data_IF_043957159408
#
_entry.id   IF_043957159408
#
_cell.length_a   1.000
_cell.length_b   1.000
_cell.length_c   1.000
_cell.angle_alpha   90.00
_cell.angle_beta   90.00
_cell.angle_gamma   90.00
#
_symmetry.space_group_name_H-M   'P 1'
#
loop_
_entity.id
_entity.type
_entity.pdbx_description
1 polymer ?
#
# COMPACT_ATOMS: atom_id res chain seq x y z
N UNK A 1 12.69 4.01 -31.25
CA UNK A 1 12.93 5.58 -30.24
C UNK A 1 11.32 5.03 -29.72
N UNK A 2 11.54 4.71 -28.38
CA UNK A 2 10.29 5.25 -27.55
C UNK A 2 9.76 6.83 -28.12
N UNK A 3 8.13 6.51 -28.10
CA UNK A 3 7.60 7.66 -28.92
C UNK A 3 7.69 8.54 -27.08
N UNK A 4 7.47 9.84 -27.42
CA UNK A 4 7.33 11.35 -26.58
C UNK A 4 6.27 10.57 -25.41
N UNK A 5 4.77 10.02 -26.02
CA UNK A 5 3.81 10.01 -25.16
C UNK A 5 4.17 8.82 -24.38
N UNK A 6 5.10 7.87 -25.01
CA UNK A 6 5.37 6.41 -23.70
C UNK A 6 6.30 6.55 -22.42
N UNK A 7 7.03 8.35 -23.03
CA UNK A 7 8.07 8.67 -21.77
C UNK A 7 7.19 9.82 -20.85
N UNK A 8 6.16 10.47 -21.23
CA UNK A 8 5.25 10.73 -20.66
C UNK A 8 4.38 10.52 -19.41
N UNK A 9 3.80 9.13 -20.19
CA UNK A 9 3.04 8.20 -19.51
C UNK A 9 3.88 7.62 -17.82
N UNK A 10 5.36 7.24 -18.76
CA UNK A 10 5.88 6.45 -17.42
C UNK A 10 6.33 7.86 -16.61
N UNK A 11 6.75 9.11 -16.48
CA UNK A 11 6.84 10.13 -15.80
C UNK A 11 5.63 10.02 -14.64
N UNK A 12 5.06 10.48 -15.28
CA UNK A 12 3.10 10.27 -14.48
C UNK A 12 3.27 9.54 -13.51
N UNK A 13 3.64 8.16 -13.65
CA UNK A 13 3.05 6.81 -12.91
C UNK A 13 3.90 7.03 -12.01
N UNK A 14 5.97 7.08 -12.57
CA UNK A 14 6.69 7.59 -10.99
C UNK A 14 6.06 8.42 -10.35
N UNK A 15 5.89 9.49 -10.57
CA UNK A 15 5.38 10.74 -9.95
C UNK A 15 4.15 10.14 -8.90
N UNK A 16 3.01 9.51 -9.72
CA UNK A 16 2.31 8.58 -8.22
C UNK A 16 2.83 7.59 -7.68
N UNK A 17 3.83 6.75 -8.06
CA UNK A 17 4.87 6.24 -7.10
C UNK A 17 4.88 6.74 -5.78
N UNK A 18 5.80 8.05 -6.38
CA UNK A 18 6.44 8.66 -4.88
C UNK A 18 5.63 9.47 -3.70
N UNK A 19 4.04 9.88 -4.51
CA UNK A 19 3.15 10.39 -3.91
C UNK A 19 2.70 9.30 -3.25
N UNK A 20 2.28 8.54 -3.61
CA UNK A 20 1.71 7.15 -2.75
C UNK A 20 2.45 6.46 -1.30
N UNK A 21 4.23 6.47 -2.08
CA UNK A 21 4.95 6.38 -0.78
C UNK A 21 5.62 6.82 0.43
N UNK A 22 5.62 8.81 -0.05
CA UNK A 22 5.61 9.77 0.78
C UNK A 22 4.64 9.91 1.70
N UNK A 23 3.15 9.72 1.60
CA UNK A 23 2.52 10.15 2.49
C UNK A 23 2.50 8.93 3.22
N UNK A 24 2.41 10.30 4.77
CA UNK A 24 2.26 9.61 6.25
C UNK A 24 1.29 9.07 6.97
N UNK A 25 1.31 7.56 6.91
CA UNK A 25 0.26 7.02 7.81
C UNK A 25 0.15 6.90 8.64
N UNK A 26 -1.17 7.37 9.49
CA UNK A 26 -0.96 7.24 10.76
C UNK A 26 -0.65 6.00 11.05
N UNK A 27 0.22 5.29 12.40
CA UNK A 27 0.22 4.34 12.60
C UNK A 27 1.98 3.54 12.31
N UNK A 28 2.47 4.70 11.29
CA UNK A 28 3.70 4.31 10.96
C UNK A 28 4.95 3.40 12.27
N UNK A 29 4.79 4.08 13.24
CA UNK A 29 5.68 3.44 14.29
C UNK A 29 5.20 1.77 14.45
N UNK A 30 3.16 1.14 14.47
CA UNK A 30 3.37 0.24 14.42
C UNK A 30 3.65 -1.13 14.09
N UNK A 31 5.07 -0.82 12.96
CA UNK A 31 5.76 -1.67 12.20
C UNK A 31 7.27 -0.82 12.79
N UNK A 32 8.19 -2.66 12.65
CA UNK A 32 9.80 -1.69 12.88
C UNK A 32 9.94 -1.83 11.59
N UNK A 33 11.31 -0.83 11.53
CA UNK A 33 12.16 -0.52 10.60
C UNK A 33 11.84 0.30 9.59
N UNK A 34 11.26 0.41 8.22
CA UNK A 34 11.57 1.53 7.19
C UNK A 34 9.97 0.64 7.00
N UNK A 35 9.42 2.21 6.59
CA UNK A 35 7.43 2.24 6.33
C UNK A 35 7.56 1.71 5.07
N UNK A 36 8.71 1.82 4.02
CA UNK A 36 8.61 1.71 2.49
C UNK A 36 8.24 -0.22 2.58
N UNK A 37 8.95 -1.11 3.15
CA UNK A 37 8.98 -2.32 3.61
C UNK A 37 7.65 -3.04 3.37
N UNK A 38 6.65 -2.55 4.41
CA UNK A 38 5.01 -3.12 4.71
C UNK A 38 4.17 -2.08 3.40
N UNK A 39 4.62 -0.66 3.37
CA UNK A 39 3.62 -0.08 2.29
C UNK A 39 3.80 -0.84 0.93
N UNK A 40 5.38 -1.32 0.51
CA UNK A 40 5.50 -2.28 -1.37
C UNK A 40 5.22 -3.16 -0.94
N UNK A 41 4.47 -4.03 -0.23
CA UNK A 41 3.70 -5.03 0.49
C UNK A 41 2.33 -5.01 0.03
N UNK A 42 1.32 -4.26 1.16
CA UNK A 42 0.82 -3.07 0.38
C UNK A 42 -0.28 -2.99 -0.53
N UNK A 43 1.07 -1.77 -1.55
CA UNK A 43 0.79 -1.57 -2.78
C UNK A 43 0.95 -2.56 -4.12
N UNK A 44 1.89 -3.85 -3.63
CA UNK A 44 1.72 -4.75 -4.49
C UNK A 44 0.71 -5.87 -4.60
N UNK A 45 -0.03 -5.56 -3.80
CA UNK A 45 -1.17 -6.70 -3.56
C UNK A 45 -3.09 -5.49 -3.69
N UNK A 46 -2.90 -4.58 -3.83
CA UNK A 46 -3.52 -3.37 -4.22
C UNK A 46 -4.84 -3.33 -4.82
N UNK A 47 -4.72 -4.42 -5.69
CA UNK A 47 -5.17 -5.11 -6.98
C UNK A 47 -6.33 -6.39 -6.47
N UNK A 48 -5.43 -6.98 -5.89
CA UNK A 48 -6.21 -8.00 -5.04
C UNK A 48 -7.31 -7.68 -4.00
N UNK A 49 -6.93 -6.78 -3.00
CA UNK A 49 -7.39 -6.10 -1.76
C UNK A 49 -9.21 -5.42 -2.59
N UNK A 50 -8.80 -4.49 -3.62
CA UNK A 50 -9.50 -3.87 -4.41
C UNK A 50 -10.63 -4.69 -5.04
N UNK A 51 -10.15 -5.70 -5.62
CA UNK A 51 -11.16 -6.75 -6.07
C UNK A 51 -11.73 -8.05 -5.05
N UNK A 52 -11.50 -7.52 -3.99
CA UNK A 52 -12.47 -9.00 -2.74
C UNK A 52 -11.32 -10.08 -2.71
N UNK A 53 -10.16 -10.40 -3.41
CA UNK A 53 -9.40 -11.42 -3.57
C UNK A 53 -8.43 -11.85 -2.86
N UNK A 54 -8.41 -10.53 -1.34
CA UNK A 54 -7.14 -10.57 -0.66
C UNK A 54 -7.78 -10.04 0.58
N UNK A 55 -8.23 -10.11 1.61
CA UNK A 55 -8.85 -9.59 2.83
C UNK A 55 -7.15 -9.28 3.62
N UNK A 56 -7.82 -8.30 4.47
CA UNK A 56 -6.48 -7.50 5.47
C UNK A 56 -5.71 -8.43 6.32
N UNK A 57 -6.43 -9.46 6.84
CA UNK A 57 -6.12 -10.14 7.80
C UNK A 57 -4.85 -11.31 6.93
N UNK A 58 -5.53 -11.65 5.63
CA UNK A 58 -4.50 -12.29 4.97
C UNK A 58 -3.36 -11.85 4.11
N UNK A 59 -3.43 -10.41 4.15
CA UNK A 59 -2.52 -9.22 3.94
C UNK A 59 -1.07 -9.38 5.15
N UNK A 60 -1.67 -9.14 6.39
CA UNK A 60 -1.12 -9.16 7.80
C UNK A 60 -0.21 -10.10 7.94
N UNK A 61 -1.31 -11.56 7.39
CA UNK A 61 0.00 -12.60 7.38
C UNK A 61 0.79 -13.41 6.89
N UNK A 62 0.30 -12.53 5.42
CA UNK A 62 1.32 -12.43 4.09
C UNK A 62 3.04 -11.71 4.56
N UNK A 63 2.01 -10.14 5.19
CA UNK A 63 3.26 -9.54 5.93
C UNK A 63 4.40 -10.24 6.65
N UNK A 64 4.18 -10.88 7.51
CA UNK A 64 4.74 -11.48 8.72
C UNK A 64 5.65 -12.56 8.06
N UNK A 65 5.11 -13.07 7.16
CA UNK A 65 5.87 -14.41 6.06
C UNK A 65 7.35 -13.61 5.51
N UNK A 66 7.15 -12.69 5.35
CA UNK A 66 7.53 -11.66 4.60
C UNK A 66 8.50 -10.90 5.49
N UNK A 67 8.87 -11.28 7.07
CA UNK A 67 9.95 -10.26 7.62
C UNK A 67 9.38 -9.19 8.21
N UNK A 68 7.96 -8.94 7.64
CA UNK A 68 7.38 -7.70 8.61
C UNK A 68 7.37 -7.41 10.05
N UNK A 69 7.89 -7.18 11.11
CA UNK A 69 7.85 -7.06 12.16
C UNK A 69 6.60 -6.07 12.64
N UNK A 70 5.91 -6.75 13.97
CA UNK A 70 4.89 -5.11 14.13
C UNK A 70 5.52 -5.00 15.71
N UNK A 71 5.41 -3.78 15.77
CA UNK A 71 5.51 -3.12 17.43
C UNK A 71 4.43 -3.13 18.16
N UNK A 72 3.22 -3.47 17.40
CA UNK A 72 1.65 -3.26 18.20
C UNK A 72 1.14 -4.98 18.13
N UNK A 73 0.37 -4.95 18.41
CA UNK A 73 -0.84 -6.03 18.47
C UNK A 73 -1.41 -6.08 16.72
N UNK A 74 -1.49 -7.33 16.35
CA UNK A 74 -2.20 -7.72 14.92
C UNK A 74 -3.64 -6.81 14.60
N UNK A 75 -5.05 -7.04 15.44
CA UNK A 75 -5.87 -5.67 15.44
C UNK A 75 -5.06 -4.45 15.41
N UNK A 76 -4.44 -3.93 16.18
CA UNK A 76 -3.92 -2.32 15.56
C UNK A 76 -3.16 -2.03 14.32
N UNK A 77 -2.98 -3.06 13.97
CA UNK A 77 -2.17 -2.95 12.29
C UNK A 77 -2.90 -2.91 11.03
N UNK A 78 -4.20 -3.32 11.39
CA UNK A 78 -5.30 -3.15 10.30
C UNK A 78 -5.52 -1.76 9.87
N UNK A 79 -5.58 -1.26 10.78
CA UNK A 79 -5.80 0.66 10.89
C UNK A 79 -4.61 1.41 9.94
N UNK A 80 -3.29 1.47 10.09
CA UNK A 80 -2.33 1.88 9.47
C UNK A 80 -2.59 1.16 7.70
N UNK A 81 -2.66 -0.40 7.88
CA UNK A 81 -2.89 -1.20 6.56
C UNK A 81 -4.07 -0.17 6.09
N UNK A 82 -5.33 -0.11 6.09
CA UNK A 82 -6.31 0.55 5.68
C UNK A 82 -6.53 1.94 5.43
N UNK A 83 -5.64 2.56 6.43
CA UNK A 83 -6.03 4.08 5.96
C UNK A 83 -4.72 4.11 4.46
N UNK A 84 -3.44 3.45 4.13
CA UNK A 84 -2.92 2.98 3.25
C UNK A 84 -3.33 2.70 2.12
N UNK A 85 -4.60 1.79 1.98
CA UNK A 85 -4.82 1.03 0.74
C UNK A 85 -6.12 2.68 0.46
N UNK A 86 -7.04 3.31 1.33
CA UNK A 86 -7.62 4.07 1.17
C UNK A 86 -6.77 5.68 0.16
N UNK A 87 -5.75 5.90 1.28
CA UNK A 87 -5.10 6.29 0.22
C UNK A 87 -4.31 6.22 -1.49
N UNK A 88 -4.16 4.86 -1.51
CA UNK A 88 -4.13 5.04 -2.75
C UNK A 88 -5.33 4.78 -3.95
N UNK A 89 -6.19 4.03 -3.34
CA UNK A 89 -7.23 4.46 -3.69
C UNK A 89 -7.79 5.86 -4.50
N UNK A 90 -7.45 6.65 -3.44
CA UNK A 90 -7.95 8.08 -3.63
C UNK A 90 -6.83 9.00 -4.87
N UNK A 91 -5.66 8.18 -4.95
CA UNK A 91 -4.67 9.05 -5.55
C UNK A 91 -4.92 8.19 -7.12
N UNK A 92 -5.21 7.17 -7.27
CA UNK A 92 -5.66 6.64 -8.48
C UNK A 92 -7.29 6.89 -9.01
N UNK A 93 -8.00 7.79 -8.22
CA UNK A 93 -9.38 7.92 -8.10
C UNK A 93 -10.31 6.58 -8.19
N UNK A 94 -10.59 6.09 -7.46
CA UNK A 94 -10.98 4.63 -7.66
C UNK A 94 -11.79 4.51 -6.16
N UNK A 95 -13.33 3.92 -6.27
CA UNK A 95 -14.13 3.39 -5.43
C UNK A 95 -13.28 1.97 -4.55
N UNK A 96 -13.29 1.98 -2.76
CA UNK A 96 -12.99 1.17 -2.99
C UNK A 96 -14.34 0.61 -1.61
N UNK A 97 -14.24 -0.51 -1.44
CA UNK A 97 -15.13 -1.39 -0.39
C UNK A 97 -14.46 -2.39 0.42
N UNK A 98 -13.68 -1.77 1.86
CA UNK A 98 -13.08 -2.88 2.40
C UNK A 98 -14.04 -3.46 3.07
N UNK A 99 -13.75 -4.93 3.58
CA UNK A 99 -14.69 -5.60 4.46
C UNK A 99 -14.01 -5.87 5.77
#
# INVERSE_FOLDING_TARGET
MQSTESYMKERQRREKIEIIFNHRVKGESYFHGSSYQWKNIVYQNYNKIQQKELEIEQLISKMEKSGVRFAQHRSLIHYPIIDFVKYIAKIYKETLEIQ
#
